data_IF_200547059662
#
_entry.id   IF_200547059662
#
_cell.length_a   1.000
_cell.length_b   1.000
_cell.length_c   1.000
_cell.angle_alpha   90.00
_cell.angle_beta   90.00
_cell.angle_gamma   90.00
#
_symmetry.space_group_name_H-M   'P 1'
#
loop_
_entity.id
_entity.type
_entity.pdbx_description
1 polymer ?
#
# COMPACT_ATOMS: atom_id res chain seq x y z
N UNK A 1 -26.44 12.09 -4.43
CA UNK A 1 -25.14 11.34 -5.15
C UNK A 1 -24.79 10.44 -4.36
N UNK A 2 -24.99 8.95 -4.48
CA UNK A 2 -24.46 7.75 -3.85
C UNK A 2 -22.99 8.13 -3.42
N UNK A 3 -22.89 7.98 -2.32
CA UNK A 3 -21.25 7.80 -1.84
C UNK A 3 -20.87 6.42 -2.18
N UNK A 4 -20.08 6.27 -3.34
CA UNK A 4 -19.48 4.97 -3.49
C UNK A 4 -19.16 4.35 -3.10
N UNK A 5 -19.40 2.87 -2.74
CA UNK A 5 -18.83 1.86 -1.80
C UNK A 5 -17.19 2.02 -1.94
N UNK A 6 -16.19 2.25 -0.89
CA UNK A 6 -14.73 2.52 -1.59
C UNK A 6 -14.07 0.95 -2.14
N UNK A 7 -13.60 0.65 -2.83
CA UNK A 7 -13.14 -0.57 -3.08
C UNK A 7 -12.16 -1.16 -1.89
N UNK A 8 -12.77 -2.11 -1.69
CA UNK A 8 -11.58 -2.95 -0.52
C UNK A 8 -11.08 -4.04 -1.13
N UNK A 9 -9.39 -3.34 -0.97
CA UNK A 9 -8.10 -4.80 -1.67
C UNK A 9 -7.91 -5.34 -0.95
N UNK A 10 -7.72 -4.75 0.66
CA UNK A 10 -6.92 -5.86 1.86
C UNK A 10 -8.21 -6.00 2.76
N UNK A 11 -8.18 -6.50 3.81
CA UNK A 11 -9.09 -7.02 4.78
C UNK A 11 -8.52 -6.39 5.87
N UNK A 12 -9.29 -6.04 7.07
CA UNK A 12 -8.87 -5.23 7.87
C UNK A 12 -7.99 -5.53 8.95
N UNK A 13 -7.92 -7.04 9.07
CA UNK A 13 -6.70 -7.66 9.69
C UNK A 13 -5.48 -7.74 8.86
N UNK A 14 -5.01 -7.58 7.20
CA UNK A 14 -4.11 -7.51 6.59
C UNK A 14 -3.61 -6.44 6.51
N UNK A 15 -5.06 -5.04 6.71
CA UNK A 15 -4.70 -3.69 6.93
C UNK A 15 -3.66 -3.59 8.23
N UNK A 16 -4.06 -4.02 9.55
CA UNK A 16 -3.57 -3.84 10.73
C UNK A 16 -2.16 -4.71 10.99
N UNK A 17 -2.16 -6.22 10.19
CA UNK A 17 -0.82 -6.74 10.18
C UNK A 17 -0.02 -5.79 9.45
N UNK A 18 -0.27 -5.26 7.99
CA UNK A 18 0.91 -4.58 7.53
C UNK A 18 0.88 -3.03 8.06
N UNK A 19 0.46 -2.62 8.87
CA UNK A 19 0.36 -0.38 9.11
C UNK A 19 0.68 -0.68 10.46
N UNK A 20 0.39 -1.84 11.33
CA UNK A 20 0.78 -2.10 13.36
C UNK A 20 2.18 -2.19 13.24
N UNK A 21 3.16 -1.25 14.27
CA UNK A 21 3.94 -1.61 14.71
C UNK A 21 4.32 -2.97 15.30
N UNK A 22 5.67 -3.79 14.70
CA UNK A 22 6.14 -4.55 14.78
C UNK A 22 6.16 -5.11 16.09
N UNK A 23 5.49 -6.56 16.48
CA UNK A 23 5.65 -6.93 18.31
C UNK A 23 7.36 -7.70 17.94
N UNK A 24 8.46 -6.94 18.79
CA UNK A 24 9.63 -7.80 18.66
C UNK A 24 9.91 -8.78 19.61
N UNK A 25 10.56 -9.74 19.52
CA UNK A 25 10.87 -10.75 20.44
C UNK A 25 12.27 -9.99 21.31
N UNK A 26 12.80 -10.52 22.23
CA UNK A 26 14.23 -9.97 22.52
C UNK A 26 15.03 -10.44 21.56
N UNK A 27 15.43 -11.09 20.51
CA UNK A 27 16.13 -11.53 19.46
C UNK A 27 16.04 -10.61 18.31
N UNK A 28 14.25 -10.20 18.47
CA UNK A 28 14.51 -9.28 17.04
C UNK A 28 14.74 -8.04 17.40
N UNK A 29 14.70 -7.45 18.94
CA UNK A 29 15.06 -6.34 19.31
C UNK A 29 16.53 -6.30 19.09
N UNK A 30 17.09 -7.24 19.33
CA UNK A 30 18.73 -7.58 19.65
C UNK A 30 19.36 -7.26 17.84
N UNK A 31 18.18 -7.87 16.64
CA UNK A 31 19.17 -7.78 15.88
C UNK A 31 18.47 -6.66 14.86
N UNK A 32 17.28 -6.10 14.93
CA UNK A 32 16.58 -4.72 14.51
C UNK A 32 17.12 -3.87 14.86
N UNK A 33 17.54 -3.24 15.94
CA UNK A 33 18.21 -1.90 16.73
C UNK A 33 19.79 -2.24 16.99
N UNK A 34 20.07 -3.03 16.63
CA UNK A 34 21.69 -3.01 16.50
C UNK A 34 22.07 -1.66 15.31
N UNK A 35 23.35 -1.23 15.79
CA UNK A 35 22.81 -0.09 14.57
C UNK A 35 24.50 -1.15 13.93
N UNK A 36 24.74 -0.34 12.58
CA UNK A 36 25.95 -0.18 11.95
C UNK A 36 27.01 1.13 12.43
N UNK A 37 28.45 1.12 11.72
CA UNK A 37 29.39 2.37 11.91
C UNK A 37 28.34 3.51 11.75
N UNK A 38 28.09 3.90 10.14
CA UNK A 38 27.11 4.58 9.70
C UNK A 38 25.77 5.65 9.97
N UNK A 39 24.91 4.27 10.94
CA UNK A 39 23.82 4.49 11.83
C UNK A 39 23.88 5.06 12.98
N UNK A 40 25.36 4.74 13.63
CA UNK A 40 25.83 4.92 14.90
C UNK A 40 25.89 6.46 14.63
N UNK A 41 27.05 7.08 13.72
CA UNK A 41 27.22 8.28 13.38
C UNK A 41 26.24 9.28 13.27
N UNK A 42 25.64 9.09 12.07
CA UNK A 42 24.10 9.76 12.20
C UNK A 42 22.82 9.92 13.29
N UNK A 43 22.47 9.00 13.71
CA UNK A 43 22.00 8.80 15.46
C UNK A 43 22.80 10.17 15.95
N UNK A 44 23.82 9.50 16.27
CA UNK A 44 24.75 11.06 17.35
C UNK A 44 24.27 11.77 16.34
N UNK A 45 24.73 12.74 15.41
CA UNK A 45 24.45 13.58 15.30
C UNK A 45 23.31 14.23 15.52
N UNK A 46 21.92 13.91 16.06
CA UNK A 46 20.57 13.99 16.65
C UNK A 46 21.21 14.93 18.26
N UNK A 47 20.73 15.93 18.56
CA UNK A 47 21.08 16.28 19.75
C UNK A 47 20.19 15.92 20.67
N UNK A 48 19.01 15.64 20.54
CA UNK A 48 18.66 15.58 21.80
C UNK A 48 18.47 14.07 21.87
N UNK A 49 18.98 13.35 23.04
CA UNK A 49 19.27 11.60 23.16
C UNK A 49 17.72 11.31 23.40
N UNK A 50 17.05 11.61 23.77
CA UNK A 50 15.31 11.17 23.69
C UNK A 50 15.17 10.93 22.16
N UNK A 51 15.53 11.67 21.20
CA UNK A 51 15.17 11.86 20.15
C UNK A 51 16.03 10.93 19.05
N UNK A 52 16.84 10.76 19.71
CA UNK A 52 18.18 9.56 19.16
C UNK A 52 17.77 7.98 19.70
N UNK A 53 16.81 7.93 20.93
CA UNK A 53 16.51 6.69 21.29
C UNK A 53 15.28 6.35 19.84
N UNK A 54 13.80 7.63 19.80
CA UNK A 54 12.84 6.99 19.44
C UNK A 54 13.38 6.85 17.72
N UNK A 55 14.21 7.50 17.18
CA UNK A 55 14.95 7.33 15.78
C UNK A 55 15.79 6.06 15.67
N UNK A 56 16.50 5.58 16.66
CA UNK A 56 16.60 3.98 16.90
C UNK A 56 15.44 3.20 16.66
N UNK A 57 14.70 3.58 17.32
CA UNK A 57 13.03 2.40 17.37
C UNK A 57 12.45 2.43 15.79
N UNK A 58 12.49 3.47 15.28
CA UNK A 58 12.20 4.15 13.91
C UNK A 58 12.35 3.29 13.12
N UNK A 59 14.02 3.19 12.95
CA UNK A 59 15.25 2.46 12.43
C UNK A 59 14.91 1.43 12.25
N UNK A 60 14.94 0.50 13.28
CA UNK A 60 14.41 -1.02 13.60
C UNK A 60 12.96 -1.15 13.13
N UNK A 61 11.74 -0.27 13.19
CA UNK A 61 10.78 -0.47 12.33
C UNK A 61 10.66 -0.36 11.09
N UNK A 62 11.65 0.20 10.76
CA UNK A 62 11.57 0.57 8.97
C UNK A 62 12.59 -0.03 8.26
N UNK A 63 13.37 -1.59 9.47
CA UNK A 63 14.09 -1.83 8.76
C UNK A 63 13.12 -3.53 8.83
N UNK A 64 12.15 -3.65 9.65
CA UNK A 64 11.87 -4.61 9.27
C UNK A 64 10.35 -5.04 8.78
N UNK A 65 9.68 -3.52 8.37
CA UNK A 65 8.57 -3.35 7.58
C UNK A 65 8.85 -1.56 6.88
N UNK A 66 9.12 -1.82 5.69
CA UNK A 66 9.28 -0.77 4.77
C UNK A 66 8.02 0.21 4.53
N UNK A 67 7.33 0.66 5.62
CA UNK A 67 6.49 1.38 5.62
C UNK A 67 7.07 2.25 7.05
N UNK A 68 6.26 3.57 7.01
CA UNK A 68 6.48 4.96 7.72
C UNK A 68 5.14 4.97 8.57
N UNK A 69 5.92 3.73 9.48
CA UNK A 69 4.29 3.50 10.87
C UNK A 69 4.48 4.64 11.49
N UNK A 70 3.22 5.21 11.97
CA UNK A 70 3.20 6.10 13.16
C UNK A 70 2.68 5.61 14.50
N UNK A 71 3.75 4.42 15.23
CA UNK A 71 3.14 4.68 16.12
C UNK A 71 2.74 5.01 17.24
N UNK A 72 2.32 4.66 18.39
CA UNK A 72 1.66 5.30 19.13
C UNK A 72 3.37 4.96 20.66
N UNK A 73 2.52 5.83 21.69
CA UNK A 73 4.27 6.37 22.46
C UNK A 73 4.01 4.80 23.58
N UNK A 74 2.84 4.49 23.30
CA UNK A 74 1.93 3.00 24.09
C UNK A 74 2.93 2.01 23.62
N UNK A 75 2.72 1.66 22.16
CA UNK A 75 3.01 0.55 21.08
C UNK A 75 4.75 0.69 21.22
N UNK A 76 5.52 1.55 21.36
CA UNK A 76 6.75 1.72 21.18
C UNK A 76 7.53 1.53 22.36
N UNK A 77 6.80 1.35 23.76
CA UNK A 77 7.43 1.41 25.47
C UNK A 77 8.24 0.37 25.40
N UNK A 78 8.26 -1.00 25.17
CA UNK A 78 9.44 -2.02 25.15
C UNK A 78 10.58 -1.44 24.61
N UNK A 79 10.36 -1.16 23.29
CA UNK A 79 11.45 -1.23 22.57
C UNK A 79 12.12 0.31 22.84
N UNK A 80 11.38 1.29 22.96
CA UNK A 80 12.37 2.54 23.71
C UNK A 80 13.03 2.29 25.14
N UNK A 81 12.55 1.34 26.09
CA UNK A 81 13.16 1.06 27.24
C UNK A 81 14.69 0.12 26.61
N UNK A 82 14.21 -0.85 25.65
CA UNK A 82 15.65 -1.56 25.20
C UNK A 82 16.41 -0.76 24.85
N UNK A 83 16.30 -0.24 23.95
CA UNK A 83 17.30 0.75 23.22
C UNK A 83 17.75 1.89 24.18
N UNK A 84 17.17 2.40 24.87
CA UNK A 84 17.80 3.08 26.01
C UNK A 84 18.80 2.46 27.38
N UNK A 85 18.26 1.21 27.18
CA UNK A 85 19.35 0.59 27.97
C UNK A 85 20.89 0.21 27.42
N UNK A 86 20.34 -0.24 26.12
CA UNK A 86 21.51 -0.78 25.08
C UNK A 86 22.67 0.21 24.81
N UNK A 87 22.51 1.42 24.32
CA UNK A 87 22.98 2.77 24.18
C UNK A 87 23.07 3.60 24.80
N UNK A 88 22.04 4.10 26.01
CA UNK A 88 21.53 5.40 26.84
C UNK A 88 21.32 5.19 28.15
N UNK A 89 22.85 4.04 28.79
CA UNK A 89 22.43 3.15 30.47
C UNK A 89 22.21 4.52 31.18
N UNK A 90 22.96 6.09 30.97
CA UNK A 90 22.22 6.82 31.88
C UNK A 90 21.25 7.76 32.05
N UNK A 91 20.13 7.57 31.00
CA UNK A 91 18.91 8.06 30.16
C UNK A 91 17.88 7.39 31.05
N UNK A 92 17.51 8.07 32.04
CA UNK A 92 16.04 8.03 32.88
C UNK A 92 15.04 8.16 32.06
N UNK A 93 14.87 7.42 31.21
CA UNK A 93 13.42 7.19 30.56
C UNK A 93 12.07 7.66 30.84
N UNK A 94 11.76 8.73 30.95
CA UNK A 94 10.60 9.04 31.00
C UNK A 94 9.87 9.59 29.99
N UNK A 95 8.60 9.18 30.22
CA UNK A 95 7.49 9.53 29.17
C UNK A 95 7.32 10.55 28.53
N UNK A 96 7.22 10.92 27.33
CA UNK A 96 7.53 12.02 26.55
C UNK A 96 6.97 11.98 25.13
N UNK A 97 6.00 13.04 24.26
CA UNK A 97 5.44 13.15 23.52
C UNK A 97 6.23 13.75 22.49
N UNK A 98 6.74 13.25 21.04
CA UNK A 98 6.84 14.10 20.02
C UNK A 98 6.32 14.65 19.39
N UNK A 99 6.39 16.11 18.82
CA UNK A 99 5.17 16.88 18.29
C UNK A 99 5.55 16.62 16.54
N UNK A 100 4.37 16.61 16.36
CA UNK A 100 4.14 15.89 14.60
C UNK A 100 5.21 16.59 13.53
N UNK A 101 5.96 17.78 13.69
CA UNK A 101 7.17 18.14 13.00
C UNK A 101 8.44 17.54 13.40
N UNK A 102 8.72 17.17 14.98
CA UNK A 102 9.81 16.50 15.10
C UNK A 102 9.78 15.19 14.47
N UNK A 103 8.21 14.33 14.92
CA UNK A 103 8.14 13.13 14.22
C UNK A 103 8.65 13.07 13.01
N UNK A 104 8.16 13.76 11.83
CA UNK A 104 8.36 14.07 10.59
C UNK A 104 9.93 13.98 10.26
N UNK A 105 10.75 15.14 11.10
CA UNK A 105 11.76 15.30 10.52
C UNK A 105 12.83 13.74 10.97
N UNK A 106 12.70 13.16 12.08
CA UNK A 106 13.13 11.85 12.21
C UNK A 106 12.81 10.41 11.25
N UNK A 107 11.54 10.92 10.66
CA UNK A 107 11.51 9.80 9.80
C UNK A 107 12.10 10.04 8.72
N UNK A 108 11.83 11.41 8.11
CA UNK A 108 13.39 11.71 6.95
C UNK A 108 14.60 11.37 7.43
N UNK A 109 15.08 11.82 8.06
CA UNK A 109 16.67 11.15 8.87
C UNK A 109 16.51 9.54 8.61
N UNK A 110 15.58 8.85 8.81
CA UNK A 110 15.92 7.28 9.34
C UNK A 110 15.36 7.32 7.60
N UNK A 111 14.65 7.79 6.92
CA UNK A 111 14.84 7.12 5.25
C UNK A 111 16.07 7.92 4.83
N UNK A 112 16.63 8.71 4.78
CA UNK A 112 17.92 9.37 3.90
C UNK A 112 19.23 8.49 4.98
N UNK A 113 19.25 7.90 5.68
CA UNK A 113 19.73 7.60 6.60
C UNK A 113 19.77 5.41 5.18
N UNK A 114 18.77 4.85 5.44
CA UNK A 114 18.31 3.62 4.13
C UNK A 114 18.85 3.86 3.07
N UNK A 115 19.07 5.47 2.41
CA UNK A 115 18.42 5.39 0.94
C UNK A 115 17.21 5.54 0.83
N UNK A 116 16.48 5.84 1.02
CA UNK A 116 14.97 5.70 1.06
C UNK A 116 13.78 6.76 0.97
N UNK A 117 13.44 6.59 -0.33
CA UNK A 117 12.73 8.11 -1.08
C UNK A 117 11.55 8.21 0.03
N UNK A 118 11.25 9.60 -0.12
CA UNK A 118 9.51 9.86 0.37
C UNK A 118 8.67 9.92 -0.38
N UNK A 119 7.57 9.09 -0.36
CA UNK A 119 6.53 8.52 -1.40
C UNK A 119 5.41 9.93 -1.74
N UNK A 120 6.11 11.44 -0.92
CA UNK A 120 5.59 12.40 -0.91
C UNK A 120 6.33 13.08 -2.39
N UNK A 121 7.04 12.46 -2.94
CA UNK A 121 7.25 13.16 -4.34
C UNK A 121 6.47 12.84 -5.44
N UNK A 122 6.10 14.22 -6.26
CA UNK A 122 5.29 14.23 -7.47
C UNK A 122 5.29 13.04 -8.64
N UNK A 123 6.83 12.82 -8.66
CA UNK A 123 7.58 12.14 -9.64
C UNK A 123 7.08 10.76 -9.09
N UNK A 124 7.26 10.23 -8.22
CA UNK A 124 7.16 9.17 -7.99
C UNK A 124 5.52 8.56 -8.14
N UNK A 125 4.79 9.44 -7.91
CA UNK A 125 3.27 9.34 -8.05
C UNK A 125 3.07 8.79 -9.55
N UNK A 126 3.53 10.00 -10.68
CA UNK A 126 3.70 9.97 -11.84
C UNK A 126 4.52 8.68 -12.33
N UNK A 127 5.33 8.43 -12.06
CA UNK A 127 5.97 6.93 -12.52
C UNK A 127 4.90 5.45 -12.00
N UNK A 128 4.36 5.47 -10.45
CA UNK A 128 3.75 4.69 -10.27
C UNK A 128 2.63 4.52 -10.61
N UNK A 129 1.80 5.47 -11.40
CA UNK A 129 0.85 5.32 -12.21
C UNK A 129 0.70 4.78 -13.72
N UNK A 130 1.91 5.23 -13.77
CA UNK A 130 2.64 4.58 -15.40
C UNK A 130 2.48 2.94 -15.20
N UNK A 131 3.80 2.59 -14.30
CA UNK A 131 3.11 0.93 -13.95
C UNK A 131 2.18 0.89 -13.80
N UNK A 132 1.50 0.83 -12.80
CA UNK A 132 -0.34 0.45 -12.41
C UNK A 132 -1.04 0.29 -13.65
N UNK A 133 -0.87 1.21 -14.43
CA UNK A 133 -1.71 1.07 -15.76
C UNK A 133 -1.08 0.26 -17.03
N UNK A 134 -0.32 -0.36 -17.08
CA UNK A 134 0.31 -1.46 -17.84
C UNK A 134 0.24 -2.96 -17.01
N UNK A 135 0.47 -2.89 -15.65
CA UNK A 135 -0.23 -4.15 -14.90
C UNK A 135 -1.18 -4.01 -14.85
N UNK A 136 -2.27 -3.32 -15.17
CA UNK A 136 -4.21 -3.28 -14.94
C UNK A 136 -4.16 -4.27 -16.63
N UNK A 137 -3.19 -3.95 -17.89
CA UNK A 137 -3.61 -4.53 -19.01
C UNK A 137 -3.04 -6.12 -18.92
N UNK A 138 -2.97 -6.53 -18.05
CA UNK A 138 -2.41 -8.06 -17.76
C UNK A 138 -3.11 -8.49 -16.39
N UNK A 139 -3.44 -7.96 -15.48
CA UNK A 139 -3.73 -7.73 -14.01
C UNK A 139 -4.83 -7.06 -13.22
N UNK A 140 -5.85 -6.88 -14.04
CA UNK A 140 -6.95 -5.98 -13.45
C UNK A 140 -7.42 -6.44 -12.15
N UNK A 141 -6.93 -7.07 -11.60
CA UNK A 141 -7.44 -7.66 -10.08
C UNK A 141 -7.23 -6.66 -8.98
N UNK A 142 -7.28 -5.88 -8.02
CA UNK A 142 -7.65 -5.08 -7.41
C UNK A 142 -5.86 -5.69 -6.44
N UNK A 143 -5.88 -6.61 -5.85
CA UNK A 143 -5.27 -7.40 -5.25
C UNK A 143 -3.69 -7.46 -5.56
N UNK A 144 -3.92 -7.62 -7.02
CA UNK A 144 -2.73 -8.03 -7.73
C UNK A 144 -1.93 -6.76 -7.70
N UNK A 145 -2.43 -5.38 -8.33
CA UNK A 145 -2.09 -4.26 -8.57
C UNK A 145 -1.82 -3.70 -6.99
N UNK A 146 -2.40 -3.89 -5.80
CA UNK A 146 -1.10 -3.47 -4.64
C UNK A 146 -0.41 -4.41 -4.37
N UNK A 147 -0.29 -6.00 -4.76
CA UNK A 147 1.18 -6.21 -4.76
C UNK A 147 2.18 -6.05 -5.68
N UNK A 148 1.80 -5.54 -6.89
CA UNK A 148 2.72 -5.32 -7.67
C UNK A 148 3.38 -3.84 -7.03
N UNK A 149 2.14 -2.82 -6.66
CA UNK A 149 2.54 -1.71 -6.14
C UNK A 149 3.30 -1.77 -5.14
N UNK A 150 3.25 -2.30 -3.97
CA UNK A 150 4.24 -2.93 -3.21
C UNK A 150 5.95 -3.16 -3.07
N UNK A 151 5.68 -4.24 -4.48
CA UNK A 151 7.00 -4.71 -4.60
C UNK A 151 7.68 -3.38 -5.55
N UNK A 152 7.44 -2.58 -6.59
CA UNK A 152 7.27 -1.84 -7.61
C UNK A 152 8.14 -0.91 -6.52
N UNK A 153 7.41 -0.20 -5.65
CA UNK A 153 8.00 0.67 -4.20
C UNK A 153 9.33 0.12 -3.98
N UNK A 154 9.52 -1.23 -3.40
CA UNK A 154 10.30 -1.96 -2.55
C UNK A 154 11.95 -1.90 -3.49
N UNK A 155 11.17 -2.20 -4.83
CA UNK A 155 12.71 -2.68 -6.07
C UNK A 155 13.30 -0.76 -5.90
N UNK A 156 11.82 0.33 -6.32
CA UNK A 156 13.08 1.60 -6.06
C UNK A 156 13.45 2.28 -5.10
N UNK A 157 13.34 1.76 -3.89
CA UNK A 157 13.58 2.10 -2.73
C UNK A 157 12.72 3.58 -2.27
N UNK A 158 11.33 2.84 -2.17
CA UNK A 158 10.74 4.04 -2.53
C UNK A 158 9.25 3.37 -0.92
N UNK A 159 9.32 4.93 -0.09
CA UNK A 159 8.43 3.88 0.95
C UNK A 159 7.10 3.98 1.07
N UNK A 160 6.64 2.75 1.15
CA UNK A 160 4.91 2.59 0.38
C UNK A 160 4.12 3.63 1.99
N UNK A 161 3.07 3.99 1.04
CA UNK A 161 2.39 5.62 1.34
C UNK A 161 1.27 4.78 2.15
N UNK A 162 0.34 5.58 3.15
CA UNK A 162 -0.73 4.64 3.96
C UNK A 162 -1.75 4.20 3.05
N UNK A 163 -2.35 3.18 3.80
CA UNK A 163 -3.16 2.24 2.59
C UNK A 163 -4.13 3.42 2.27
N UNK A 164 -4.87 4.06 2.59
CA UNK A 164 -5.82 4.81 2.28
C UNK A 164 -5.18 5.60 0.59
N UNK A 165 -3.87 5.85 0.75
CA UNK A 165 -3.40 6.23 -0.57
C UNK A 165 -3.14 5.53 -1.70
N UNK A 166 -2.55 4.45 -1.29
CA UNK A 166 -2.68 3.38 -2.70
C UNK A 166 -3.66 2.68 -2.88
N UNK A 167 -4.67 2.71 -1.84
CA UNK A 167 -6.17 2.22 -2.53
C UNK A 167 -7.03 3.13 -3.21
N UNK A 168 -6.66 4.56 -3.14
CA UNK A 168 -7.39 5.53 -4.01
C UNK A 168 -6.13 5.63 -4.74
N UNK A 169 -5.15 5.44 -5.44
CA UNK A 169 -4.68 5.36 -6.28
C UNK A 169 -4.65 4.36 -7.47
N UNK A 170 -4.81 2.70 -6.62
CA UNK A 170 -5.67 1.44 -7.85
C UNK A 170 -7.10 1.78 -7.76
N UNK A 171 -7.74 2.46 -7.47
CA UNK A 171 -9.06 2.38 -8.03
C UNK A 171 -9.21 3.50 -9.20
N UNK A 172 -8.38 4.70 -8.92
CA UNK A 172 -8.30 5.81 -10.12
C UNK A 172 -7.73 4.84 -11.25
N UNK A 173 -6.55 3.86 -11.11
CA UNK A 173 -6.19 3.01 -12.28
C UNK A 173 -7.01 2.44 -12.62
N UNK A 174 -7.79 1.62 -12.11
CA UNK A 174 -8.88 0.37 -12.29
C UNK A 174 -10.04 1.71 -12.82
N UNK A 175 -10.64 2.47 -12.56
CA UNK A 175 -11.35 3.44 -13.21
C UNK A 175 -11.08 3.85 -14.84
N UNK A 176 -9.64 4.36 -14.48
CA UNK A 176 -8.92 4.74 -16.18
C UNK A 176 -9.12 3.43 -16.75
N UNK A 177 -8.48 2.24 -16.65
CA UNK A 177 -8.44 1.21 -17.16
C UNK A 177 -9.56 0.59 -17.92
N UNK A 178 -10.88 0.60 -17.22
CA UNK A 178 -11.69 0.41 -17.32
C UNK A 178 -12.71 1.26 -18.39
N UNK A 179 -12.53 2.43 -18.52
CA UNK A 179 -13.07 3.63 -19.16
C UNK A 179 -12.28 3.35 -20.65
N UNK A 180 -11.09 3.17 -20.47
CA UNK A 180 -10.06 3.37 -21.78
C UNK A 180 -11.02 1.85 -22.29
N UNK A 181 -10.89 0.53 -21.82
CA UNK A 181 -11.54 -0.07 -22.34
C UNK A 181 -12.76 -0.23 -22.88
N UNK A 182 -13.84 0.57 -22.46
CA UNK A 182 -14.59 0.54 -22.57
C UNK A 182 -14.78 1.21 -23.88
N UNK A 183 -13.99 2.24 -23.92
CA UNK A 183 -14.10 3.18 -25.57
C UNK A 183 -13.42 2.49 -26.33
N UNK A 184 -12.38 1.76 -26.12
CA UNK A 184 -11.82 0.67 -27.11
C UNK A 184 -12.44 -0.27 -27.50
N UNK A 185 -13.57 -0.93 -27.01
CA UNK A 185 -14.95 -2.05 -27.25
C UNK A 185 -15.54 -1.18 -28.16
N UNK A 186 -16.43 0.30 -27.67
CA UNK A 186 -16.97 0.87 -28.19
C UNK A 186 -16.46 1.24 -30.12
N UNK A 187 -15.35 1.73 -29.80
CA UNK A 187 -14.96 1.73 -31.47
C UNK A 187 -14.25 0.89 -32.31
N UNK A 188 -14.57 -0.33 -31.36
CA UNK A 188 -14.38 -1.94 -32.58
C UNK A 188 -15.56 -2.25 -32.67
N UNK A 189 -16.71 -1.92 -32.11
CA UNK A 189 -18.03 -2.61 -32.05
C UNK A 189 -18.52 -1.55 -33.70
N UNK A 190 -18.69 -2.59 -34.34
CA UNK A 190 -20.06 -2.21 -35.73
C UNK A 190 -21.01 -2.23 -35.75
N UNK A 191 -21.37 -0.55 -36.03
CA UNK A 191 -23.07 -0.20 -35.72
C UNK A 191 -23.92 -1.30 -36.06
N UNK A 192 -23.88 -2.22 -36.53
CA UNK A 192 -25.28 -3.21 -36.80
C UNK A 192 -25.04 -4.26 -35.27
N UNK A 193 -24.12 -4.55 -34.85
CA UNK A 193 -23.69 -5.31 -33.52
C UNK A 193 -24.26 -4.49 -32.23
N UNK A 194 -24.33 -3.40 -32.69
CA UNK A 194 -24.73 -2.68 -31.38
C UNK A 194 -26.19 -2.12 -31.27
N UNK A 195 -27.20 -2.33 -32.83
CA UNK A 195 -28.14 -2.45 -32.84
C UNK A 195 -28.83 -3.61 -32.68
N UNK A 196 -27.82 -4.62 -32.66
CA UNK A 196 -28.39 -6.22 -32.38
C UNK A 196 -28.31 -6.48 -30.84
N UNK A 197 -27.42 -6.39 -30.50
CA UNK A 197 -26.92 -6.16 -28.42
C UNK A 197 -27.92 -5.23 -28.23
N UNK A 198 -28.46 -4.14 -28.67
CA UNK A 198 -29.86 -3.22 -27.95
C UNK A 198 -31.02 -4.04 -28.00
N UNK A 199 -31.42 -4.54 -29.50
CA UNK A 199 -32.52 -5.43 -29.43
C UNK A 199 -32.51 -6.86 -28.61
N UNK A 200 -31.26 -7.67 -28.33
CA UNK A 200 -31.28 -8.45 -27.69
C UNK A 200 -31.13 -8.31 -26.04
N UNK A 201 -30.62 -6.88 -25.94
CA UNK A 201 -31.02 -6.71 -24.51
C UNK A 201 -32.44 -5.93 -24.08
N UNK A 202 -33.56 -5.31 -25.10
CA UNK A 202 -34.07 -4.57 -24.72
C UNK A 202 -35.56 -5.01 -25.39
N UNK A 203 -35.66 -5.94 -26.37
CA UNK A 203 -36.71 -7.00 -27.26
C UNK A 203 -37.65 -7.37 -26.52
N UNK A 204 -38.62 -8.12 -26.56
CA UNK A 204 -39.64 -8.74 -25.90
C UNK A 204 -39.01 -9.95 -25.93
N UNK A 205 -38.03 -10.13 -26.32
CA UNK A 205 -37.08 -11.94 -26.21
C UNK A 205 -36.07 -11.60 -25.51
N UNK A 206 -35.95 -10.65 -24.53
CA UNK A 206 -34.90 -9.36 -23.98
C UNK A 206 -34.07 -11.69 -23.41
N UNK A 207 -33.06 -12.08 -23.82
CA UNK A 207 -32.05 -12.75 -23.05
C UNK A 207 -31.70 -12.00 -21.81
N UNK A 208 -32.32 -12.29 -20.59
CA UNK A 208 -31.77 -11.84 -19.57
C UNK A 208 -30.90 -12.21 -19.07
N UNK A 209 -29.66 -11.42 -18.55
CA UNK A 209 -28.47 -11.36 -18.37
C UNK A 209 -28.57 -12.64 -17.08
N UNK A 210 -29.50 -13.12 -16.53
CA UNK A 210 -29.09 -14.05 -15.86
C UNK A 210 -29.17 -15.80 -16.20
N UNK A 211 -28.99 -15.63 -17.55
CA UNK A 211 -28.64 -16.80 -18.47
C UNK A 211 -27.19 -16.93 -19.06
N UNK A 212 -26.91 -15.39 -18.80
CA UNK A 212 -25.69 -15.47 -18.90
C UNK A 212 -24.50 -15.93 -17.69
N UNK A 213 -25.04 -15.79 -17.06
CA UNK A 213 -24.68 -15.73 -14.93
C UNK A 213 -24.71 -17.24 -14.43
N UNK A 214 -25.55 -17.74 -15.15
CA UNK A 214 -25.81 -19.23 -14.99
C UNK A 214 -24.82 -20.26 -15.82
N UNK A 215 -23.49 -20.11 -15.63
CA UNK A 215 -22.34 -21.03 -16.50
C UNK A 215 -22.66 -22.17 -16.89
N UNK A 216 -22.27 -22.27 -17.80
CA UNK A 216 -22.22 -23.39 -19.15
C UNK A 216 -22.62 -24.81 -18.39
N UNK A 217 -23.08 -25.21 -17.00
CA UNK A 217 -23.08 -26.42 -16.40
C UNK A 217 -25.26 -26.19 -17.07
N UNK A 218 -25.55 -25.57 -17.61
CA UNK A 218 -27.48 -25.76 -17.84
C UNK A 218 -27.92 -26.28 -19.41
N UNK A 219 -26.30 -25.86 -19.88
CA UNK A 219 -26.93 -26.42 -21.52
C UNK A 219 -26.85 -27.18 -21.93
N UNK A 220 -27.77 -27.94 -22.53
CA UNK A 220 -27.69 -28.89 -23.05
C UNK A 220 -27.33 -29.10 -24.69
N UNK A 221 -26.77 -30.06 -25.02
CA UNK A 221 -26.26 -30.39 -26.27
C UNK A 221 -27.22 -29.77 -27.50
N UNK A 222 -28.35 -29.62 -27.06
CA UNK A 222 -29.54 -28.73 -28.22
C UNK A 222 -29.47 -27.23 -28.40
N UNK A 223 -28.75 -26.67 -27.58
CA UNK A 223 -29.11 -25.25 -27.06
C UNK A 223 -28.05 -24.73 -27.86
N UNK A 224 -26.49 -25.22 -28.42
CA UNK A 224 -25.41 -24.84 -29.00
C UNK A 224 -25.60 -24.89 -30.33
N UNK A 225 -26.70 -25.27 -31.71
CA UNK A 225 -26.94 -25.15 -32.47
C UNK A 225 -28.01 -24.29 -33.31
N UNK A 226 -28.31 -23.39 -32.62
CA UNK A 226 -29.31 -22.26 -32.82
C UNK A 226 -28.41 -20.86 -33.19
#
# INVERSE_FOLDING_TARGET
MSKGKRLSILTAAEIEELYSPPVFSESDQRFFFTLNDREFDEINRIRDRKHRVVAIVLLGYFKSKPIPLNPSFKSMQSDLAFVSKLYFKDLKYRRFSLKADQKSRLYERVLSLLGVSNWSDHEHHSLLTGHLLESANSWAAPRALFDSTTEYLSHNKIAIPAYSTLQKLISQVLIQHQNALHERVKAACPKGLKTMLSELLCGENAFTLQHLRQGARNFTGTELNC
#
